data_IF_405199022953
#
_entry.id   IF_405199022953
#
_cell.length_a   1.000
_cell.length_b   1.000
_cell.length_c   1.000
_cell.angle_alpha   90.00
_cell.angle_beta   90.00
_cell.angle_gamma   90.00
#
_symmetry.space_group_name_H-M   'P 1'
#
loop_
_entity.id
_entity.type
_entity.pdbx_description
1 polymer ?
#
# COMPACT_ATOMS: atom_id res chain seq x y z
N UNK A 1 4.93 -12.73 10.35
CA UNK A 1 5.45 -12.67 8.85
C UNK A 1 6.73 -11.62 9.23
N UNK A 2 7.57 -11.96 8.18
CA UNK A 2 8.83 -11.20 7.68
C UNK A 2 8.64 -10.05 7.25
N UNK A 3 9.91 -9.15 7.70
CA UNK A 3 9.35 -7.04 7.04
C UNK A 3 10.18 -7.60 6.15
N UNK A 4 11.01 -8.37 5.67
CA UNK A 4 11.80 -8.52 4.16
C UNK A 4 10.79 -8.33 3.01
N UNK A 5 11.63 -7.54 2.25
CA UNK A 5 10.63 -6.81 1.07
C UNK A 5 9.20 -5.80 1.17
N UNK A 6 9.19 -5.56 2.15
CA UNK A 6 8.00 -4.01 2.19
C UNK A 6 8.79 -3.14 2.62
N UNK A 7 8.34 -2.00 1.46
CA UNK A 7 9.03 -1.06 1.27
C UNK A 7 8.00 0.35 1.44
N UNK A 8 8.48 1.50 1.50
CA UNK A 8 7.82 2.64 1.83
C UNK A 8 6.90 2.71 0.62
N UNK A 9 5.91 2.93 0.78
CA UNK A 9 4.68 3.53 -0.13
C UNK A 9 3.61 2.32 -0.11
N UNK A 10 4.16 1.20 0.16
CA UNK A 10 3.03 -0.17 0.10
C UNK A 10 2.25 -0.20 1.55
N UNK A 11 1.10 -1.20 1.39
CA UNK A 11 0.15 -0.90 2.55
C UNK A 11 0.15 -2.13 2.67
N UNK A 12 -0.13 -2.19 4.49
CA UNK A 12 -0.19 -3.23 5.86
C UNK A 12 -1.35 -3.38 6.28
N UNK A 13 -1.79 -4.77 6.52
CA UNK A 13 -3.09 -4.45 7.70
C UNK A 13 -1.97 -5.24 8.83
N UNK A 14 -2.59 -4.45 10.18
CA UNK A 14 -1.81 -4.54 11.25
C UNK A 14 -3.40 -4.69 12.36
N UNK A 15 -2.74 -5.66 13.01
CA UNK A 15 -3.57 -6.39 14.33
C UNK A 15 -2.38 -5.85 14.88
N UNK A 16 -3.22 -4.75 15.79
CA UNK A 16 -2.82 -3.88 17.06
C UNK A 16 -3.46 -4.22 18.19
N UNK A 17 -3.42 -5.17 18.98
CA UNK A 17 -4.13 -5.56 20.09
C UNK A 17 -5.65 -6.33 20.06
N UNK A 18 -5.68 -6.84 18.73
CA UNK A 18 -7.29 -6.99 18.24
C UNK A 18 -7.83 -6.34 17.75
N UNK A 19 -6.81 -4.78 17.32
CA UNK A 19 -7.81 -3.78 16.57
C UNK A 19 -7.15 -3.79 15.73
N UNK A 20 -7.72 -4.17 14.06
CA UNK A 20 -7.32 -4.48 12.70
C UNK A 20 -7.15 -3.01 11.94
N UNK A 21 -6.50 -2.43 11.64
CA UNK A 21 -6.15 -1.92 10.29
C UNK A 21 -5.28 -1.52 9.49
N UNK A 22 -5.47 -0.48 8.27
CA UNK A 22 -4.81 -0.72 7.36
C UNK A 22 -3.90 0.40 7.56
N UNK A 23 -2.40 0.55 6.92
CA UNK A 23 -1.79 1.64 6.81
C UNK A 23 -0.73 1.85 5.68
N UNK A 24 -0.59 2.67 5.27
CA UNK A 24 0.62 3.34 4.53
C UNK A 24 1.97 3.03 5.07
N UNK A 25 2.88 2.07 4.77
CA UNK A 25 4.36 1.96 5.23
C UNK A 25 5.00 3.40 4.99
N UNK A 26 5.66 4.12 5.72
CA UNK A 26 6.28 5.63 5.17
C UNK A 26 7.94 5.14 5.95
N UNK A 27 7.75 4.26 6.18
CA UNK A 27 9.67 3.99 6.11
C UNK A 27 9.73 2.85 7.51
N UNK A 28 11.01 2.57 7.90
CA UNK A 28 11.28 1.78 8.85
C UNK A 28 11.09 2.44 10.29
N UNK A 29 11.08 1.65 11.55
CA UNK A 29 11.06 1.86 12.34
C UNK A 29 11.21 0.70 13.65
N UNK A 30 12.03 1.52 15.01
CA UNK A 30 12.76 0.37 15.93
C UNK A 30 12.17 -0.77 16.04
N UNK A 31 13.05 -2.04 15.31
CA UNK A 31 12.15 -2.96 15.46
C UNK A 31 10.84 -3.72 14.73
N UNK A 32 10.00 -2.51 13.68
CA UNK A 32 8.85 -2.98 13.48
C UNK A 32 8.99 -1.90 11.74
N UNK A 33 7.54 -1.24 11.49
CA UNK A 33 7.82 -0.20 10.30
C UNK A 33 7.09 0.87 11.02
N UNK A 34 7.41 2.04 10.24
CA UNK A 34 6.80 3.40 10.62
C UNK A 34 5.37 3.45 9.78
N UNK A 35 4.33 3.73 9.70
CA UNK A 35 3.03 3.88 9.37
C UNK A 35 2.31 5.16 9.46
N UNK A 36 1.43 5.41 8.36
CA UNK A 36 0.29 6.08 8.05
C UNK A 36 -0.85 5.69 7.80
N UNK A 37 -1.55 5.53 9.10
CA UNK A 37 -2.96 4.69 9.62
C UNK A 37 -3.92 5.60 8.11
N UNK A 38 -4.61 5.28 7.47
CA UNK A 38 -5.94 5.24 6.51
C UNK A 38 -6.62 6.08 7.47
N UNK A 39 -7.47 4.90 8.16
CA UNK A 39 -8.44 5.44 9.24
C UNK A 39 -8.11 6.38 10.52
N UNK A 40 -8.74 7.82 10.45
CA UNK A 40 -7.86 9.21 11.22
C UNK A 40 -8.44 8.72 12.54
N UNK A 41 -9.48 7.87 12.69
CA UNK A 41 -9.27 7.23 14.53
C UNK A 41 -8.29 6.20 14.73
N UNK A 42 -7.74 5.90 13.87
CA UNK A 42 -6.04 5.44 14.57
C UNK A 42 -4.84 5.96 14.80
N UNK A 43 -4.32 6.02 16.15
CA UNK A 43 -3.21 6.88 16.39
C UNK A 43 -1.68 5.84 16.73
N UNK A 44 -1.92 5.09 16.10
CA UNK A 44 -0.48 4.25 15.70
C UNK A 44 0.14 4.14 14.32
N UNK A 45 1.29 4.98 14.98
CA UNK A 45 2.05 5.17 13.53
C UNK A 45 3.54 4.14 13.50
N UNK A 46 3.26 3.22 14.11
CA UNK A 46 4.26 2.40 13.76
C UNK A 46 3.70 0.49 13.90
N UNK A 47 4.70 -0.45 13.77
CA UNK A 47 4.00 -1.57 13.76
C UNK A 47 5.43 -2.82 14.41
N UNK A 48 5.21 -3.75 14.75
CA UNK A 48 5.93 -4.86 14.59
C UNK A 48 5.89 -6.10 13.89
N UNK A 49 6.85 -6.85 13.62
CA UNK A 49 6.52 -8.05 12.14
C UNK A 49 5.51 -8.57 12.73
N UNK A 50 5.02 -8.97 14.00
CA UNK A 50 4.05 -10.05 14.68
C UNK A 50 3.14 -9.40 14.41
N UNK A 51 2.73 -7.82 14.50
CA UNK A 51 1.44 -7.09 14.21
C UNK A 51 1.11 -7.20 12.60
N UNK A 52 2.00 -7.43 11.73
CA UNK A 52 1.59 -7.25 9.97
C UNK A 52 0.68 -8.88 9.55
N UNK A 53 -0.28 -8.88 9.35
CA UNK A 53 -1.36 -9.18 8.73
C UNK A 53 -1.55 -9.70 7.45
N UNK A 54 -0.89 -8.69 7.16
CA UNK A 54 -1.46 -8.27 5.36
C UNK A 54 -0.53 -7.67 4.72
N UNK A 55 -0.04 -7.29 3.76
CA UNK A 55 1.10 -6.65 2.80
C UNK A 55 0.46 -6.59 1.40
N UNK A 56 0.74 -5.69 0.66
CA UNK A 56 0.28 -5.31 -0.80
C UNK A 56 1.06 -4.43 -1.19
N UNK A 57 1.62 -4.93 -1.85
CA UNK A 57 2.86 -4.21 -2.80
C UNK A 57 2.46 -3.08 -3.97
N UNK A 58 3.12 -1.92 -3.49
CA UNK A 58 2.55 -0.75 -4.65
C UNK A 58 3.01 -0.98 -6.10
N UNK A 59 2.82 -2.10 -6.74
CA UNK A 59 3.24 -2.28 -7.93
C UNK A 59 3.11 -1.11 -9.27
N UNK A 60 3.84 -0.60 -9.80
CA UNK A 60 3.49 0.12 -11.05
C UNK A 60 3.61 1.29 -10.58
N UNK A 61 4.21 1.88 -9.96
CA UNK A 61 4.22 3.33 -9.56
C UNK A 61 6.00 3.48 -9.93
N UNK A 62 6.01 4.82 -11.24
CA UNK A 62 7.12 5.04 -11.35
C UNK A 62 7.57 5.76 -10.14
N UNK A 63 8.81 5.56 -10.03
CA UNK A 63 9.78 5.92 -8.84
C UNK A 63 9.59 7.44 -9.12
N UNK A 64 9.84 8.08 -7.99
CA UNK A 64 9.19 9.52 -7.50
C UNK A 64 10.28 9.53 -8.94
N UNK A 65 10.15 10.84 -9.71
CA UNK A 65 10.26 11.72 -10.50
C UNK A 65 10.57 12.76 -10.46
N UNK A 66 11.33 13.85 -11.16
CA UNK A 66 11.09 14.73 -11.28
C UNK A 66 10.43 15.28 -12.65
N UNK A 67 10.20 14.62 -13.48
CA UNK A 67 9.26 14.69 -14.75
C UNK A 67 8.25 14.19 -14.20
N UNK A 68 7.72 15.39 -15.13
CA UNK A 68 5.71 14.84 -15.48
C UNK A 68 5.84 13.85 -15.55
N UNK A 69 4.76 12.29 -15.31
CA UNK A 69 4.56 11.64 -15.61
C UNK A 69 3.25 11.51 -16.89
N UNK A 70 4.12 11.10 -17.93
CA UNK A 70 3.09 11.47 -19.30
C UNK A 70 2.09 10.54 -19.16
N UNK A 71 0.44 10.83 -19.01
CA UNK A 71 -0.32 9.19 -19.19
C UNK A 71 -0.09 8.45 -20.75
N UNK A 72 -0.11 7.42 -20.04
CA UNK A 72 -0.17 6.22 -21.58
C UNK A 72 -1.35 6.86 -22.59
N UNK A 73 -0.76 6.49 -23.92
CA UNK A 73 -2.52 7.21 -24.75
C UNK A 73 -3.07 6.19 -24.59
N UNK A 74 -2.90 4.87 -24.16
CA UNK A 74 -3.93 4.07 -23.71
C UNK A 74 -5.07 4.31 -22.34
N UNK A 75 -4.50 5.07 -21.80
CA UNK A 75 -4.88 5.50 -20.35
C UNK A 75 -6.60 5.51 -20.12
N UNK A 76 -6.99 5.83 -21.45
CA UNK A 76 -8.69 6.65 -21.83
C UNK A 76 -8.65 5.40 -22.30
N UNK A 77 -8.62 4.25 -23.30
CA UNK A 77 -8.92 3.58 -23.88
C UNK A 77 -9.68 2.19 -22.88
N UNK A 78 -10.55 2.36 -22.60
CA UNK A 78 -11.62 1.63 -21.76
C UNK A 78 -12.46 1.10 -22.79
N UNK A 79 -12.41 -0.32 -23.31
CA UNK A 79 -13.51 -1.28 -24.06
C UNK A 79 -14.53 -1.34 -23.06
N UNK A 80 -15.42 -0.42 -23.75
CA UNK A 80 -16.68 -0.35 -23.04
C UNK A 80 -17.51 -1.66 -24.00
N UNK A 81 -17.37 -2.23 -25.08
CA UNK A 81 -17.93 -2.67 -25.84
C UNK A 81 -18.63 -3.91 -25.25
N UNK A 82 -19.65 -4.37 -25.08
CA UNK A 82 -20.83 -5.28 -24.24
C UNK A 82 -19.68 -6.53 -25.80
N UNK A 83 -19.64 -7.50 -24.52
CA UNK A 83 -19.28 -9.11 -24.94
C UNK A 83 -20.72 -8.93 -25.52
N UNK A 84 -20.95 -9.65 -26.15
CA UNK A 84 -22.01 -9.92 -27.13
C UNK A 84 -22.24 -11.93 -27.05
N UNK A 85 -22.72 -13.02 -25.72
CA UNK A 85 -22.63 -14.28 -25.92
C UNK A 85 -23.06 -14.58 -27.54
N UNK A 86 -22.37 -15.50 -27.59
CA UNK A 86 -22.31 -16.67 -28.83
C UNK A 86 -23.76 -17.34 -28.82
#
# INVERSE_FOLDING_TARGET
>A
MRLEGIQAGDIVEVDHKGRRFYALVTGPAPGGLALAPTDRRVNHYSCRSREVIGHWVKRGRPRQTSEPLRPSPRQLEIDLSPEEPA
#
